data_IF_046160719415
#
_entry.id   IF_046160719415
#
_cell.length_a   1.000
_cell.length_b   1.000
_cell.length_c   1.000
_cell.angle_alpha   90.00
_cell.angle_beta   90.00
_cell.angle_gamma   90.00
#
_symmetry.space_group_name_H-M   'P 1'
#
loop_
_entity.id
_entity.type
_entity.pdbx_description
1 polymer ?
#
# COMPACT_ATOMS: atom_id res chain seq x y z
N UNK A 1 -17.10 7.97 -7.17
CA UNK A 1 -16.10 8.38 -7.45
C UNK A 1 -15.26 9.17 -8.58
N UNK A 2 -15.66 9.03 -9.38
CA UNK A 2 -15.45 10.23 -10.26
C UNK A 2 -15.26 11.46 -9.54
N UNK A 3 -16.26 11.99 -9.16
CA UNK A 3 -15.94 13.37 -7.91
C UNK A 3 -15.15 12.82 -6.72
N UNK A 4 -14.90 12.24 -6.01
CA UNK A 4 -13.39 11.66 -5.35
C UNK A 4 -11.92 12.34 -5.89
N UNK A 5 -11.62 11.58 -7.27
CA UNK A 5 -10.73 11.85 -8.19
C UNK A 5 -10.52 13.54 -8.38
N UNK A 6 -11.85 13.67 -8.82
CA UNK A 6 -11.78 15.49 -8.89
C UNK A 6 -11.26 16.65 -6.93
N UNK A 7 -11.66 15.51 -5.66
CA UNK A 7 -11.37 16.27 -4.40
C UNK A 7 -10.03 15.40 -4.17
N UNK A 8 -9.27 14.23 -4.37
CA UNK A 8 -8.26 13.61 -3.95
C UNK A 8 -7.33 13.14 -5.53
N UNK A 9 -6.48 13.53 -5.53
CA UNK A 9 -4.98 13.19 -6.71
C UNK A 9 -4.32 11.87 -6.21
N UNK A 10 -4.30 10.65 -6.69
CA UNK A 10 -3.46 9.45 -5.98
C UNK A 10 -2.04 10.22 -6.22
N UNK A 11 -1.12 10.15 -5.19
CA UNK A 11 0.43 10.38 -5.75
C UNK A 11 0.54 9.05 -6.40
N UNK A 12 1.90 9.77 -7.49
CA UNK A 12 2.67 8.63 -8.13
C UNK A 12 2.77 7.17 -7.89
N UNK A 13 3.45 7.51 -6.78
CA UNK A 13 4.05 6.45 -6.11
C UNK A 13 2.95 4.94 -5.91
N UNK A 14 1.20 5.49 -5.91
CA UNK A 14 0.54 4.17 -5.95
C UNK A 14 -0.05 3.26 -7.30
N UNK A 15 0.95 2.84 -7.79
CA UNK A 15 0.62 2.39 -9.00
C UNK A 15 0.16 1.24 -9.64
N UNK A 16 -1.04 0.80 -8.71
CA UNK A 16 -2.50 0.18 -8.78
C UNK A 16 -3.65 1.10 -9.16
N UNK A 17 -3.47 2.85 -9.06
CA UNK A 17 -4.24 3.64 -9.60
C UNK A 17 -3.73 4.61 -10.82
N UNK A 18 -2.72 3.76 -11.21
CA UNK A 18 -2.31 4.61 -12.79
C UNK A 18 -1.92 3.59 -13.66
N UNK A 19 -1.42 3.76 -15.38
CA UNK A 19 -0.90 2.94 -16.07
C UNK A 19 0.36 2.03 -15.61
N UNK A 20 0.18 1.06 -16.49
CA UNK A 20 1.72 0.03 -16.36
C UNK A 20 1.67 -0.82 -15.12
N UNK A 21 0.93 -0.33 -14.07
CA UNK A 21 0.34 -1.54 -12.96
C UNK A 21 1.76 -2.30 -12.71
N UNK A 22 1.21 -2.93 -11.79
CA UNK A 22 2.70 -3.67 -10.79
C UNK A 22 4.15 -3.75 -11.99
N UNK A 23 4.54 -4.55 -13.33
CA UNK A 23 5.24 -3.86 -13.64
C UNK A 23 6.32 -2.51 -13.99
N UNK A 24 5.40 -1.38 -13.79
CA UNK A 24 5.85 -0.16 -13.32
C UNK A 24 6.65 0.06 -12.27
N UNK A 25 5.67 -0.41 -11.22
CA UNK A 25 6.24 -0.66 -9.75
C UNK A 25 7.71 -1.42 -9.51
N UNK A 26 7.76 -2.37 -10.19
CA UNK A 26 8.62 -2.86 -10.62
C UNK A 26 10.12 -1.74 -10.82
N UNK A 27 10.05 -1.95 -12.05
CA UNK A 27 10.46 -0.81 -12.68
C UNK A 27 11.36 0.13 -12.21
N UNK A 28 11.03 1.20 -11.64
CA UNK A 28 11.38 2.28 -10.80
C UNK A 28 12.55 1.64 -9.91
N UNK A 29 12.65 0.57 -9.29
CA UNK A 29 14.14 0.01 -8.61
C UNK A 29 14.96 -0.27 -9.34
N UNK A 30 15.10 -1.29 -10.32
CA UNK A 30 15.85 -1.41 -11.55
C UNK A 30 17.16 -1.18 -11.29
N UNK A 31 17.43 0.07 -10.99
CA UNK A 31 18.72 0.44 -10.55
C UNK A 31 19.52 0.58 -9.25
N UNK A 32 18.60 -0.17 -8.66
CA UNK A 32 18.58 -0.29 -7.27
C UNK A 32 20.25 -1.52 -6.89
N UNK A 33 20.21 -1.42 -5.36
CA UNK A 33 21.04 -2.80 -5.42
C UNK A 33 20.81 -3.32 -4.20
N UNK A 34 19.66 -3.44 -2.90
CA UNK A 34 19.33 -3.54 -2.36
C UNK A 34 18.11 -3.61 -2.23
N UNK A 35 16.74 -4.21 -1.67
CA UNK A 35 15.28 -4.49 -2.15
C UNK A 35 14.90 -4.80 -0.43
N UNK A 36 13.41 -4.47 -0.45
CA UNK A 36 12.59 -5.32 0.50
C UNK A 36 11.38 -4.54 0.06
N UNK A 37 10.54 -5.83 0.60
CA UNK A 37 9.20 -5.76 0.18
C UNK A 37 8.19 -6.49 1.62
N UNK A 38 7.16 -5.14 1.71
CA UNK A 38 6.01 -5.48 2.95
C UNK A 38 5.11 -5.51 2.31
N UNK A 39 4.38 -7.24 2.25
CA UNK A 39 3.00 -7.34 2.35
C UNK A 39 1.97 -7.03 3.47
N UNK A 40 1.07 -6.03 3.13
CA UNK A 40 -0.03 -5.68 4.18
C UNK A 40 -1.06 -6.73 4.54
N UNK A 41 -1.06 -7.33 5.39
CA UNK A 41 -1.56 -8.40 5.44
C UNK A 41 -3.36 -7.74 6.10
N UNK A 42 -4.13 -8.59 5.20
CA UNK A 42 -6.16 -8.47 5.15
C UNK A 42 -5.82 -6.80 4.68
N UNK A 43 -5.02 -5.87 4.13
CA UNK A 43 -5.47 -4.68 3.89
C UNK A 43 -6.91 -3.84 3.38
N UNK A 44 -7.56 -5.20 2.52
CA UNK A 44 -8.94 -4.22 3.09
C UNK A 44 -9.80 -4.67 4.08
N UNK A 45 -9.38 -5.34 4.70
CA UNK A 45 -10.23 -5.76 6.02
C UNK A 45 -10.16 -4.98 7.33
N UNK A 46 -8.26 -4.61 7.33
CA UNK A 46 -8.45 -3.21 8.14
C UNK A 46 -8.70 -1.90 8.07
N UNK A 47 -9.32 -1.94 7.05
CA UNK A 47 -10.30 -0.85 6.61
C UNK A 47 -11.91 -0.80 6.74
N UNK A 48 -11.63 -0.47 7.84
CA UNK A 48 -13.18 -0.27 8.57
C UNK A 48 -14.36 0.66 7.97
N UNK A 49 -15.63 0.77 8.26
CA UNK A 49 -15.99 2.11 8.11
C UNK A 49 -15.80 3.23 8.83
N UNK A 50 -15.98 3.57 9.99
CA UNK A 50 -15.19 4.15 10.81
C UNK A 50 -13.95 5.00 10.41
N UNK A 51 -13.04 4.16 9.95
CA UNK A 51 -11.83 4.76 9.12
C UNK A 51 -12.21 5.44 7.86
N UNK A 52 -12.90 5.30 7.04
CA UNK A 52 -13.53 5.41 6.16
C UNK A 52 -14.38 6.96 6.25
N UNK A 53 -15.37 6.81 6.98
CA UNK A 53 -16.18 8.09 7.30
C UNK A 53 -15.25 9.14 7.58
N UNK A 54 -14.20 9.04 8.83
CA UNK A 54 -13.35 9.79 8.85
C UNK A 54 -12.32 10.50 8.20
N UNK A 55 -11.43 10.01 6.82
CA UNK A 55 -10.80 10.09 5.94
C UNK A 55 -11.46 11.07 4.88
N UNK A 56 -13.11 10.19 4.27
CA UNK A 56 -13.97 11.05 3.65
C UNK A 56 -14.41 12.35 4.16
N UNK A 57 -14.20 12.65 5.60
CA UNK A 57 -14.97 14.32 6.31
C UNK A 57 -13.54 15.20 5.68
N UNK A 58 -12.30 14.64 5.00
CA UNK A 58 -12.05 16.09 4.51
C UNK A 58 -12.19 16.30 3.09
N UNK A 59 -13.11 15.65 2.28
CA UNK A 59 -13.84 15.94 1.16
C UNK A 59 -15.36 15.95 1.15
N UNK A 60 -16.03 15.58 2.17
CA UNK A 60 -17.00 15.43 2.24
C UNK A 60 -18.17 16.20 3.55
N UNK A 61 -19.48 16.80 3.83
CA UNK A 61 -20.04 16.40 4.67
C UNK A 61 -20.38 15.46 5.20
N UNK A 62 -20.38 15.59 6.65
CA UNK A 62 -20.07 14.21 7.97
C UNK A 62 -21.55 13.04 7.19
N UNK A 63 -22.71 13.51 6.68
CA UNK A 63 -23.72 12.58 6.73
C UNK A 63 -23.50 12.07 5.16
N UNK A 64 -22.96 12.40 4.16
CA UNK A 64 -21.94 12.25 2.37
C UNK A 64 -21.18 11.47 2.83
N UNK A 65 -19.98 11.44 3.97
CA UNK A 65 -19.01 10.97 3.78
C UNK A 65 -19.32 9.26 5.00
N UNK A 66 -20.58 9.41 5.91
CA UNK A 66 -20.98 8.23 6.12
C UNK A 66 -21.65 7.35 5.30
N UNK A 67 -22.42 8.29 4.31
CA UNK A 67 -23.17 7.16 3.54
C UNK A 67 -22.47 6.65 2.98
N UNK A 68 -21.41 7.24 2.40
CA UNK A 68 -20.51 6.30 1.15
C UNK A 68 -19.31 5.34 1.89
N UNK A 69 -19.34 5.37 3.07
CA UNK A 69 -18.41 4.37 3.70
C UNK A 69 -19.77 3.32 4.19
N UNK A 70 -20.71 3.30 4.30
CA UNK A 70 -21.80 3.00 4.80
C UNK A 70 -22.39 2.11 2.78
N UNK A 71 -22.54 2.63 1.80
CA UNK A 71 -22.39 1.74 0.75
C UNK A 71 -21.47 1.06 -0.02
N UNK A 72 -19.70 1.63 0.21
CA UNK A 72 -18.29 1.19 0.55
C UNK A 72 -18.20 0.19 1.46
N UNK A 73 -18.94 -0.67 2.57
CA UNK A 73 -18.72 -1.59 3.80
C UNK A 73 -19.67 -2.63 3.71
N UNK A 74 -18.92 -3.54 3.81
CA UNK A 74 -20.07 -5.04 4.05
C UNK A 74 -19.64 -5.49 6.05
N UNK A 75 -20.49 -6.24 6.31
CA UNK A 75 -20.47 -6.62 7.43
C UNK A 75 -18.85 -7.66 7.54
N UNK A 76 -18.02 -7.63 8.82
CA UNK A 76 -17.24 -8.82 8.19
C UNK A 76 -17.31 -9.70 9.33
N UNK A 77 -17.10 -10.82 8.36
CA UNK A 77 -17.50 -12.16 8.59
C UNK A 77 -16.05 -13.18 9.48
N UNK A 78 -15.10 -12.27 9.62
CA UNK A 78 -13.91 -12.88 9.75
C UNK A 78 -13.48 -12.10 11.37
N UNK A 79 -13.88 -11.60 11.19
CA UNK A 79 -13.16 -10.59 12.63
C UNK A 79 -14.49 -9.74 13.64
N UNK A 80 -14.41 -9.75 14.57
CA UNK A 80 -15.66 -8.45 15.35
C UNK A 80 -15.43 -7.33 15.28
N UNK A 81 -13.92 -7.27 14.67
CA UNK A 81 -13.47 -5.68 14.63
C UNK A 81 -12.23 -5.15 13.61
N UNK A 82 -13.01 -4.95 12.73
CA UNK A 82 -13.89 -3.56 12.56
C UNK A 82 -14.73 -4.79 11.99
N UNK A 83 -15.98 -3.97 12.19
CA UNK A 83 -17.49 -4.84 12.27
C UNK A 83 -17.69 -4.66 10.93
N UNK A 84 -17.46 -3.60 10.39
CA UNK A 84 -17.51 -3.31 8.74
C UNK A 84 -16.38 -2.92 8.30
N UNK A 85 -16.11 -3.59 7.13
CA UNK A 85 -15.00 -3.57 6.26
C UNK A 85 -15.37 -3.48 4.59
N UNK A 86 -13.89 -3.12 3.56
CA UNK A 86 -14.11 -2.55 2.25
C UNK A 86 -14.20 -4.14 1.76
N UNK A 87 -15.22 -4.64 1.11
CA UNK A 87 -15.12 -5.90 0.34
C UNK A 87 -13.99 -6.05 -0.70
N UNK A 88 -13.31 -7.03 -1.09
CA UNK A 88 -13.15 -6.91 -2.35
C UNK A 88 -14.13 -7.33 -3.51
N UNK A 89 -13.67 -6.53 -4.56
CA UNK A 89 -15.00 -7.26 -5.76
C UNK A 89 -15.47 -5.96 -5.84
N UNK A 90 -15.76 -4.85 -5.24
CA UNK A 90 -16.05 -3.68 -5.07
C UNK A 90 -15.04 -3.00 -6.21
N UNK A 91 -15.33 -2.64 -7.01
CA UNK A 91 -14.88 -1.14 -7.91
C UNK A 91 -14.09 -0.11 -7.16
N UNK A 92 -14.63 0.28 -6.60
CA UNK A 92 -14.03 1.20 -5.49
C UNK A 92 -13.37 1.08 -4.45
N UNK A 93 -13.19 -0.18 -3.87
CA UNK A 93 -12.35 -0.79 -2.85
C UNK A 93 -11.28 -0.60 -3.11
N UNK A 94 -10.14 -0.63 -4.08
CA UNK A 94 -8.61 -0.37 -4.06
C UNK A 94 -8.54 1.46 -3.94
N UNK A 95 -9.47 2.31 -4.00
CA UNK A 95 -9.21 3.70 -4.07
C UNK A 95 -9.28 4.20 -2.62
N UNK A 96 -10.67 3.44 -1.90
CA UNK A 96 -11.07 3.75 -0.91
C UNK A 96 -10.23 3.35 0.11
N UNK A 97 -9.10 2.12 0.25
CA UNK A 97 -8.25 1.58 0.78
C UNK A 97 -7.22 2.20 1.14
N UNK A 98 -6.57 3.04 -0.69
CA UNK A 98 -5.55 3.72 -0.63
C UNK A 98 -5.61 5.16 -0.42
N UNK A 99 -6.61 6.01 -0.06
CA UNK A 99 -6.87 6.89 0.52
C UNK A 99 -6.88 6.96 1.75
N UNK A 100 -7.41 5.85 2.51
CA UNK A 100 -7.44 5.51 4.09
C UNK A 100 -5.74 5.21 4.31
N UNK A 101 -4.96 4.51 3.73
CA UNK A 101 -3.70 4.74 3.51
C UNK A 101 -2.58 5.96 3.88
N UNK A 102 -3.08 6.70 2.73
CA UNK A 102 -2.32 7.88 2.46
C UNK A 102 -2.71 8.63 3.12
N UNK A 103 -4.01 9.08 3.89
CA UNK A 103 -4.09 9.32 4.80
C UNK A 103 -3.42 9.11 6.63
N UNK A 104 -2.62 7.78 6.72
CA UNK A 104 -2.37 7.18 7.65
C UNK A 104 -1.04 7.79 7.50
N UNK A 105 -0.44 7.69 9.47
CA UNK A 105 0.84 8.11 9.96
C UNK A 105 1.95 7.07 8.60
N UNK A 106 1.64 5.99 8.01
CA UNK A 106 2.20 5.34 7.44
C UNK A 106 2.12 5.81 5.70
N UNK A 107 1.05 6.64 5.51
CA UNK A 107 0.91 7.29 4.21
C UNK A 107 1.72 8.10 4.18
N UNK A 108 2.13 9.25 5.44
CA UNK A 108 2.69 10.15 5.09
C UNK A 108 3.92 9.64 5.35
N UNK A 109 4.36 8.94 5.94
CA UNK A 109 5.92 8.35 5.86
C UNK A 109 6.18 8.08 3.98
N UNK A 110 5.33 7.06 4.21
CA UNK A 110 5.54 7.23 2.28
C UNK A 110 5.88 7.87 1.99
N UNK A 111 5.19 9.21 1.85
CA UNK A 111 5.19 10.50 1.05
C UNK A 111 6.86 11.10 1.18
N UNK A 112 7.12 11.41 2.42
CA UNK A 112 8.15 11.71 2.65
C UNK A 112 9.31 10.83 2.25
N UNK A 113 9.49 9.44 2.51
CA UNK A 113 10.32 8.75 1.99
C UNK A 113 10.46 8.80 0.31
N UNK A 114 9.25 8.80 -0.41
CA UNK A 114 9.19 9.10 -1.81
C UNK A 114 10.13 10.27 -2.34
N UNK A 115 9.89 11.50 -1.57
CA UNK A 115 10.75 12.47 -2.04
C UNK A 115 12.25 12.71 -1.14
N UNK A 116 12.53 11.84 -0.94
CA UNK A 116 14.48 11.45 -0.77
C UNK A 116 15.06 10.80 -2.15
N UNK A 117 16.05 11.02 -2.39
CA UNK A 117 16.79 10.72 -3.53
C UNK A 117 17.73 9.71 -3.70
N UNK A 118 17.78 8.77 -2.08
CA UNK A 118 18.90 7.76 -2.05
C UNK A 118 18.00 6.41 -1.31
N UNK A 119 16.63 6.50 -1.86
CA UNK A 119 15.21 5.46 -1.45
C UNK A 119 14.57 5.58 -2.63
N UNK A 120 14.23 4.11 -3.10
CA UNK A 120 13.20 4.23 -3.80
C UNK A 120 11.82 3.90 -3.35
N UNK A 121 10.61 4.17 -3.42
CA UNK A 121 9.45 3.48 -3.11
C UNK A 121 8.50 3.32 -4.09
N UNK A 122 7.61 2.03 -4.20
CA UNK A 122 6.87 1.81 -4.75
C UNK A 122 5.50 1.24 -4.16
N UNK A 123 4.47 1.66 -4.23
CA UNK A 123 2.59 0.94 -3.74
C UNK A 123 2.03 0.72 -4.43
N UNK A 124 1.92 -1.09 -4.59
CA UNK A 124 0.24 -1.63 -4.98
C UNK A 124 -0.69 -2.20 -4.43
N UNK A 125 -1.31 -1.49 -3.74
CA UNK A 125 -2.19 -2.07 -3.01
C UNK A 125 -1.90 -2.46 -1.72
N UNK A 126 -1.53 -3.62 -1.25
CA UNK A 126 -0.97 -4.12 0.09
C UNK A 126 0.26 -4.46 -0.25
N UNK A 127 1.03 -4.20 -1.44
CA UNK A 127 2.69 -4.25 -1.57
C UNK A 127 3.00 -2.67 -1.39
N UNK A 128 4.02 -3.29 -0.53
CA UNK A 128 4.77 -1.67 -0.26
C UNK A 128 6.20 -2.16 -0.86
N UNK A 129 7.22 -1.62 -1.87
CA UNK A 129 8.28 -1.95 -2.34
C UNK A 129 9.54 -0.96 -1.94
N UNK A 130 10.54 -1.11 -1.09
CA UNK A 130 11.29 -0.14 -1.10
C UNK A 130 12.81 -0.34 -1.81
N UNK A 131 13.83 -0.09 -2.16
CA UNK A 131 15.07 -0.01 -2.64
C UNK A 131 16.37 0.98 -2.56
N UNK A 132 17.57 0.51 -3.02
CA UNK A 132 18.16 1.56 -2.58
C UNK A 132 19.63 1.14 -2.93
N UNK A 133 20.67 2.01 -2.77
CA UNK A 133 22.30 1.54 -3.31
C UNK A 133 22.67 1.17 -1.88
N UNK A 134 22.04 1.39 -0.74
CA UNK A 134 22.70 1.07 0.37
C UNK A 134 21.60 0.38 1.44
N UNK A 135 23.02 -0.18 1.53
CA UNK A 135 21.74 -1.68 2.89
C UNK A 135 21.65 -0.93 4.02
N UNK A 136 21.72 -0.15 4.53
CA UNK A 136 21.65 0.48 5.73
C UNK A 136 20.43 1.32 5.72
N UNK A 137 20.34 2.05 4.19
CA UNK A 137 19.17 3.11 4.01
C UNK A 137 18.31 1.84 3.69
N UNK A 138 18.21 0.96 3.15
CA UNK A 138 16.57 -0.31 3.46
C UNK A 138 16.61 -0.91 4.86
N UNK A 139 17.45 -1.17 5.65
CA UNK A 139 17.26 -1.39 6.80
C UNK A 139 16.89 -0.84 7.12
N UNK A 140 17.32 0.80 7.48
CA UNK A 140 16.69 1.57 8.43
C UNK A 140 15.10 2.15 8.14
N UNK A 141 14.93 2.08 6.89
CA UNK A 141 13.58 2.54 6.21
C UNK A 141 12.57 1.69 6.16
N UNK A 142 13.02 0.23 6.00
CA UNK A 142 12.30 -1.06 6.53
C UNK A 142 11.62 -0.77 7.83
N UNK A 143 12.85 -0.84 8.93
CA UNK A 143 12.29 -0.77 10.30
C UNK A 143 11.98 0.11 10.55
N UNK A 144 11.81 1.17 9.99
CA UNK A 144 10.76 3.19 10.37
C UNK A 144 9.54 2.64 9.55
N UNK A 145 9.21 1.60 8.61
CA UNK A 145 8.16 1.13 8.07
C UNK A 145 7.30 0.40 8.79
N UNK A 146 7.65 -0.55 9.43
CA UNK A 146 7.52 -1.58 10.08
C UNK A 146 6.33 -0.51 11.85
N UNK A 147 7.27 -0.22 12.17
CA UNK A 147 6.39 0.81 13.35
C UNK A 147 6.01 1.58 13.19
N UNK A 148 5.38 2.47 11.59
CA UNK A 148 4.64 3.02 11.02
C UNK A 148 3.43 2.20 10.98
N UNK A 149 3.45 1.22 10.31
CA UNK A 149 2.45 -0.26 10.25
C UNK A 149 1.30 -0.76 11.04
N UNK A 150 2.57 -0.27 12.13
CA UNK A 150 1.87 -1.04 13.81
C UNK A 150 0.94 0.28 14.32
N UNK A 151 1.27 1.43 14.01
CA UNK A 151 0.82 2.56 14.87
C UNK A 151 -0.32 3.44 13.93
N UNK A 152 -0.25 2.33 12.61
CA UNK A 152 -1.06 3.04 11.37
C UNK A 152 -2.63 1.92 11.68
N UNK A 153 -2.53 0.57 12.77
CA UNK A 153 -3.03 -0.16 12.57
C UNK A 153 -3.92 -0.99 11.89
N UNK A 154 -2.52 -0.90 10.66
CA UNK A 154 -2.68 -2.14 9.49
C UNK A 154 -1.22 -3.48 10.38
N UNK A 155 -1.65 -4.45 9.51
CA UNK A 155 -0.86 -6.05 9.87
C UNK A 155 0.06 -6.25 8.92
N UNK A 156 0.81 -7.25 9.26
CA UNK A 156 2.30 -7.18 8.08
C UNK A 156 1.86 -8.75 7.75
N UNK A 157 1.69 -9.53 6.56
CA UNK A 157 1.98 -10.37 6.36
C UNK A 157 3.79 -11.22 6.67
N UNK A 158 3.78 -11.71 7.39
CA UNK A 158 5.44 -11.86 7.78
C UNK A 158 5.64 -13.00 6.60
N UNK A 159 4.45 -14.30 5.80
CA UNK A 159 5.19 -15.48 5.33
C UNK A 159 5.60 -14.41 4.00
N UNK A 160 5.08 -13.45 3.44
CA UNK A 160 4.74 -13.26 2.34
C UNK A 160 5.99 -11.92 2.48
N UNK A 161 6.40 -11.11 3.62
CA UNK A 161 6.79 -10.11 3.43
C UNK A 161 8.48 -10.51 3.20
N UNK A 162 9.47 -9.49 2.61
CA UNK A 162 10.67 -9.87 2.36
C UNK A 162 11.91 -8.61 3.03
N UNK A 163 12.63 -9.20 4.31
CA UNK A 163 13.57 -8.50 4.55
C UNK A 163 14.63 -7.59 3.87
N UNK A 164 15.59 -6.52 4.14
CA UNK A 164 16.24 -6.22 3.22
C UNK A 164 17.41 -7.24 2.66
N UNK A 165 17.41 -7.45 1.39
CA UNK A 165 18.15 -8.11 0.36
C UNK A 165 18.77 -7.76 -1.10
N UNK A 166 19.59 -8.67 -1.74
CA UNK A 166 19.90 -8.07 -2.84
C UNK A 166 19.23 -8.84 -4.13
N UNK A 167 17.99 -9.56 -3.59
CA UNK A 167 16.96 -9.54 -4.58
C UNK A 167 15.50 -10.40 -3.84
N UNK A 168 14.52 -9.63 -4.09
CA UNK A 168 13.11 -10.22 -3.88
C UNK A 168 11.92 -10.33 -4.64
N UNK A 169 11.47 -11.55 -4.13
CA UNK A 169 10.27 -11.77 -5.30
C UNK A 169 8.95 -11.12 -4.90
N UNK A 170 8.16 -10.82 -6.05
CA UNK A 170 6.87 -9.75 -5.75
C UNK A 170 6.07 -9.93 -6.99
N UNK A 171 5.10 -9.87 -6.59
CA UNK A 171 3.77 -10.66 -7.93
C UNK A 171 4.27 -11.82 -8.19
N UNK A 172 5.59 -12.85 -8.17
CA UNK A 172 5.78 -13.83 -9.30
C UNK A 172 6.46 -13.50 -9.97
N UNK A 173 7.38 -12.38 -9.93
CA UNK A 173 8.31 -11.95 -10.45
C UNK A 173 9.92 -11.71 -9.33
N UNK A 174 11.22 -12.35 -9.81
CA UNK A 174 12.83 -12.12 -9.40
C UNK A 174 12.97 -10.55 -9.81
N UNK A 175 12.87 -9.45 -8.65
CA UNK A 175 13.80 -8.27 -8.70
C UNK A 175 14.93 -8.57 -8.03
N UNK A 176 15.84 -8.16 -9.23
CA UNK A 176 17.28 -7.61 -8.51
C UNK A 176 17.59 -6.52 -9.61
N UNK A 177 19.40 -6.32 -9.01
CA UNK A 177 19.59 -4.97 -9.87
C UNK A 177 19.76 -5.31 -11.22
N UNK A 178 18.91 -4.45 -12.16
CA UNK A 178 19.47 -4.42 -13.73
C UNK A 178 17.83 -5.96 -14.09
N UNK A 179 17.81 -6.71 -13.37
CA UNK A 179 17.06 -7.46 -13.43
C UNK A 179 15.13 -7.57 -13.91
N UNK A 180 14.64 -7.94 -14.06
CA UNK A 180 13.62 -8.34 -13.38
C UNK A 180 13.19 -9.67 -14.27
N UNK A 181 12.57 -11.19 -13.69
CA UNK A 181 12.62 -12.31 -14.35
C UNK A 181 10.99 -12.80 -13.82
N UNK A 182 10.54 -13.41 -14.49
CA UNK A 182 9.32 -14.44 -13.74
C UNK A 182 9.79 -15.48 -12.77
N UNK A 183 9.12 -15.90 -12.00
CA UNK A 183 9.40 -16.83 -11.05
C UNK A 183 8.80 -18.43 -11.99
N UNK A 184 9.62 -18.91 -11.89
CA UNK A 184 9.31 -20.37 -13.10
C UNK A 184 8.24 -21.42 -12.00
N UNK A 185 8.21 -21.12 -11.07
CA UNK A 185 7.45 -21.87 -10.35
C UNK A 185 5.82 -21.22 -10.03
N UNK A 186 4.80 -21.66 -10.54
CA UNK A 186 3.60 -21.27 -9.97
C UNK A 186 3.53 -22.32 -9.20
N UNK A 187 3.31 -21.66 -7.50
CA UNK A 187 2.72 -22.36 -6.58
C UNK A 187 1.62 -22.24 -6.33
#
# INVERSE_FOLDING_TARGET
MKDLLLKWTPPIYYYHLRNGGHISALQVHLNSKYFAHIDLKHFFNSTGRSRITRVLREFYPFEQAREIARFSTVKNLVSLCPSHVIPYGFVQSPMIATICLDKSLLGKTIRELFNRKDIKISVYMDDIIISSLSLDIVESVYSQLLRCIKKSHYLINEDKSQPPAKNIVVFNINLSRNNIKITETRV
#
